data_IF_854753792694
#
_entry.id   IF_854753792694
#
_cell.length_a   1.000
_cell.length_b   1.000
_cell.length_c   1.000
_cell.angle_alpha   90.00
_cell.angle_beta   90.00
_cell.angle_gamma   90.00
#
_symmetry.space_group_name_H-M   'P 1'
#
loop_
_entity.id
_entity.type
_entity.pdbx_description
1 polymer ?
#
# COMPACT_ATOMS: atom_id res chain seq x y z
N UNK A 1 1.90 -12.56 -0.68
CA UNK A 1 0.94 -11.06 -0.35
C UNK A 1 0.33 -10.74 -1.29
N UNK A 2 -0.95 -10.58 -1.22
CA UNK A 2 -2.34 -10.09 -2.15
C UNK A 2 -1.97 -8.65 -2.22
N UNK A 3 -1.61 -8.50 -3.57
CA UNK A 3 -1.31 -7.11 -3.90
C UNK A 3 -2.80 -6.45 -4.25
N UNK A 4 -3.68 -5.39 -3.71
CA UNK A 4 -4.92 -4.74 -4.06
C UNK A 4 -4.81 -3.38 -5.53
N UNK A 5 -5.61 -3.88 -6.05
CA UNK A 5 -5.43 -3.26 -7.17
C UNK A 5 -5.47 -1.23 -7.08
N UNK A 6 -5.80 -0.84 -5.74
CA UNK A 6 -6.10 0.42 -5.29
C UNK A 6 -4.54 0.36 -5.06
N UNK A 7 -3.62 -0.47 -4.28
CA UNK A 7 -2.32 0.02 -4.00
C UNK A 7 -1.35 0.08 -5.49
N UNK A 8 -1.72 -0.41 -6.48
CA UNK A 8 -0.82 -0.82 -7.75
C UNK A 8 -1.26 0.62 -8.21
N UNK A 9 -2.29 1.35 -8.35
CA UNK A 9 -2.50 2.61 -8.57
C UNK A 9 -1.88 3.88 -7.75
N UNK A 10 -1.91 3.21 -6.47
CA UNK A 10 -1.16 4.26 -5.87
C UNK A 10 0.32 4.37 -5.56
N UNK A 11 1.16 3.34 -6.38
CA UNK A 11 2.48 2.86 -6.47
C UNK A 11 2.67 3.39 -7.67
N UNK A 12 1.96 3.56 -8.82
CA UNK A 12 1.90 3.86 -10.32
C UNK A 12 1.99 6.12 -10.06
N UNK A 13 1.03 6.16 -9.41
CA UNK A 13 0.75 7.69 -9.24
C UNK A 13 1.95 8.32 -8.32
N UNK A 14 2.39 7.44 -7.89
CA UNK A 14 3.53 8.06 -6.65
C UNK A 14 4.48 8.06 -7.83
N UNK A 15 5.19 7.00 -8.64
CA UNK A 15 6.42 7.27 -9.75
C UNK A 15 5.96 8.35 -10.50
N UNK A 16 4.57 8.39 -11.22
CA UNK A 16 4.54 9.10 -12.38
C UNK A 16 4.50 11.00 -11.61
N UNK A 17 4.26 11.18 -10.34
CA UNK A 17 5.00 12.00 -9.37
C UNK A 17 6.59 12.71 -8.84
N UNK A 18 6.56 11.56 -8.59
CA UNK A 18 8.46 11.47 -8.94
C UNK A 18 9.53 11.90 -9.81
N UNK A 19 8.53 11.97 -10.91
CA UNK A 19 9.38 12.30 -12.64
C UNK A 19 8.81 13.75 -12.15
N UNK A 20 7.94 14.45 -11.84
CA UNK A 20 7.24 15.86 -11.42
C UNK A 20 8.58 17.35 -11.35
N UNK A 21 9.12 17.02 -9.89
CA UNK A 21 9.59 17.50 -8.89
C UNK A 21 10.93 17.26 -8.45
N UNK A 22 11.76 17.46 -9.50
CA UNK A 22 13.30 17.79 -9.67
C UNK A 22 13.70 18.89 -10.00
N UNK A 23 13.12 20.16 -8.92
CA UNK A 23 13.63 21.50 -9.82
C UNK A 23 12.72 21.98 -7.90
N UNK A 24 13.64 21.69 -6.77
CA UNK A 24 13.77 22.77 -5.40
C UNK A 24 14.78 23.12 -5.33
N UNK A 25 15.37 24.11 -5.41
CA UNK A 25 17.08 24.58 -4.53
C UNK A 25 16.81 24.83 -3.64
N UNK A 26 17.77 23.81 -2.88
CA UNK A 26 17.78 24.07 -1.36
C UNK A 26 19.05 25.57 -1.29
N UNK A 27 18.10 26.61 -1.02
CA UNK A 27 18.66 27.63 -0.59
C UNK A 27 18.74 27.66 1.22
N UNK A 28 20.42 27.29 1.78
CA UNK A 28 20.78 27.15 2.87
C UNK A 28 20.88 28.68 3.34
N UNK A 29 20.21 28.56 4.92
CA UNK A 29 20.38 29.88 5.60
C UNK A 29 20.34 29.45 6.87
N UNK A 30 21.36 29.49 7.66
CA UNK A 30 21.74 29.15 8.56
C UNK A 30 20.98 30.15 10.46
N UNK A 31 20.88 29.60 11.41
CA UNK A 31 21.14 29.93 12.76
C UNK A 31 20.22 30.07 13.77
N UNK A 32 19.72 29.00 14.52
CA UNK A 32 19.22 28.97 15.65
C UNK A 32 18.91 27.83 16.24
N UNK A 33 18.76 27.35 17.54
CA UNK A 33 18.32 26.31 18.06
C UNK A 33 17.05 26.67 18.59
N UNK A 34 16.26 26.70 17.89
CA UNK A 34 14.68 26.96 17.78
C UNK A 34 14.30 25.29 18.74
N UNK A 35 13.85 24.67 19.21
CA UNK A 35 12.92 23.49 19.64
C UNK A 35 12.49 22.95 18.53
N UNK A 36 12.67 22.64 17.08
CA UNK A 36 11.11 22.04 16.40
C UNK A 36 10.29 21.54 16.62
N UNK A 37 9.18 22.03 16.67
CA UNK A 37 7.67 21.56 17.40
C UNK A 37 7.17 20.94 16.58
N UNK A 38 7.38 19.51 16.31
CA UNK A 38 6.81 19.07 15.14
C UNK A 38 5.10 18.71 15.43
N UNK A 39 4.36 19.99 15.03
CA UNK A 39 3.30 19.60 15.01
C UNK A 39 2.63 18.75 13.76
N UNK A 40 2.33 17.21 14.12
CA UNK A 40 2.07 16.65 13.72
C UNK A 40 0.27 16.92 13.19
N UNK A 41 -0.05 17.02 11.79
CA UNK A 41 -1.51 17.00 11.55
C UNK A 41 -1.88 16.39 11.71
N UNK A 42 -3.14 15.90 12.42
CA UNK A 42 -4.45 15.40 12.78
C UNK A 42 -4.38 14.03 11.76
N UNK A 43 -4.33 14.49 10.88
CA UNK A 43 -4.34 13.18 9.29
C UNK A 43 -3.43 12.30 9.81
N UNK A 44 -2.02 12.57 10.05
CA UNK A 44 -0.91 11.90 10.20
C UNK A 44 -0.97 10.92 11.66
N UNK A 45 -1.14 11.67 12.43
CA UNK A 45 -1.85 10.82 13.92
C UNK A 45 -3.01 9.92 13.39
N UNK A 46 -4.21 10.27 12.88
CA UNK A 46 -4.74 9.17 12.56
C UNK A 46 -4.51 7.92 11.20
N UNK A 47 -3.17 8.43 10.37
CA UNK A 47 -3.06 7.44 9.56
C UNK A 47 -1.88 5.84 10.73
N UNK A 48 -1.23 7.00 11.43
CA UNK A 48 0.09 6.36 12.41
C UNK A 48 -1.36 5.04 13.39
N UNK A 49 -2.28 5.69 13.76
CA UNK A 49 -3.12 4.95 14.15
C UNK A 49 -3.27 3.82 13.74
N UNK A 50 -4.59 4.11 12.75
CA UNK A 50 -4.75 3.17 12.06
C UNK A 50 -3.19 1.95 11.37
N UNK A 51 -2.38 2.31 10.61
CA UNK A 51 -1.07 1.30 10.76
C UNK A 51 -0.52 0.32 11.98
N UNK A 52 -1.22 1.16 13.37
CA UNK A 52 -0.69 0.03 14.73
C UNK A 52 -1.81 -1.06 14.39
N UNK A 53 -2.91 -0.56 14.67
CA UNK A 53 -3.85 -1.40 14.20
C UNK A 53 -3.88 -2.68 13.10
N UNK A 54 -3.22 -1.82 12.19
CA UNK A 54 -3.29 -2.62 10.73
C UNK A 54 -1.97 -4.03 11.04
N UNK A 55 -1.04 -3.74 11.74
CA UNK A 55 -0.27 -4.56 12.57
C UNK A 55 -0.26 -5.14 13.64
N UNK A 56 -1.53 -4.86 14.48
CA UNK A 56 -2.05 -5.47 15.69
C UNK A 56 -3.44 -6.87 14.96
N UNK A 57 -3.30 -6.70 13.24
CA UNK A 57 -4.52 -7.61 13.12
C UNK A 57 -3.63 -8.61 12.97
N UNK A 58 -4.26 -9.78 13.19
CA UNK A 58 -3.92 -11.22 13.03
C UNK A 58 -3.59 -11.72 11.72
N UNK A 59 -2.15 -12.82 11.55
CA UNK A 59 -1.93 -12.42 10.06
C UNK A 59 -2.55 -13.50 9.48
N UNK A 60 -3.25 -14.46 10.07
CA UNK A 60 -4.45 -15.08 9.57
C UNK A 60 -5.89 -14.94 9.87
N UNK A 61 -6.20 -14.86 8.49
CA UNK A 61 -7.91 -14.44 9.16
C UNK A 61 -8.72 -15.31 8.71
N UNK A 62 -9.07 -16.27 9.74
CA UNK A 62 -9.36 -17.59 10.13
C UNK A 62 -11.05 -17.87 9.74
N UNK A 63 -11.84 -16.87 9.55
CA UNK A 63 -12.87 -16.55 8.91
C UNK A 63 -13.23 -16.69 7.34
N UNK A 64 -12.15 -15.64 6.91
CA UNK A 64 -11.93 -15.59 5.46
C UNK A 64 -11.86 -16.84 4.84
N UNK A 65 -11.08 -17.84 5.35
CA UNK A 65 -10.64 -19.03 5.20
C UNK A 65 -11.66 -20.03 5.34
N UNK A 66 -12.23 -19.70 6.21
CA UNK A 66 -13.66 -20.77 6.57
C UNK A 66 -14.65 -20.42 5.03
N UNK A 67 -14.87 -19.48 5.02
CA UNK A 67 -15.86 -19.20 3.65
C UNK A 67 -15.18 -19.58 2.38
N UNK A 68 -13.68 -19.19 2.18
CA UNK A 68 -13.38 -19.50 0.86
C UNK A 68 -13.28 -21.19 0.75
N UNK A 69 -13.21 -22.10 2.36
CA UNK A 69 -13.13 -23.44 2.01
C UNK A 69 -14.48 -24.06 1.49
N UNK A 70 -15.66 -23.30 2.60
CA UNK A 70 -17.05 -23.57 1.83
C UNK A 70 -17.24 -23.16 0.33
N UNK A 71 -16.91 -22.05 -0.05
CA UNK A 71 -17.16 -21.68 -1.85
C UNK A 71 -16.50 -23.21 -2.36
N UNK A 72 -15.46 -23.10 -1.98
CA UNK A 72 -14.35 -24.44 -2.61
C UNK A 72 -15.41 -25.72 -2.89
N UNK A 73 -15.85 -26.27 -1.35
CA UNK A 73 -16.89 -27.46 -0.92
C UNK A 73 -18.08 -27.36 -2.12
N UNK A 74 -18.62 -26.05 -1.58
CA UNK A 74 -20.09 -25.89 -2.76
C UNK A 74 -19.72 -26.08 -4.40
N UNK A 75 -18.28 -26.19 -4.92
CA UNK A 75 -18.09 -25.59 -6.47
C UNK A 75 -18.78 -24.35 -6.98
N UNK A 76 -18.47 -23.61 -6.22
CA UNK A 76 -19.24 -22.01 -6.29
C UNK A 76 -18.01 -20.72 -6.53
N UNK A 77 -16.50 -21.76 -5.66
CA UNK A 77 -15.44 -21.25 -6.29
C UNK A 77 -14.65 -20.88 -7.69
N UNK A 78 -15.68 -20.37 -8.55
CA UNK A 78 -15.34 -19.90 -10.00
C UNK A 78 -14.63 -18.61 -10.26
N UNK A 79 -12.96 -18.71 -10.29
CA UNK A 79 -12.42 -17.79 -10.87
C UNK A 79 -11.82 -17.97 -12.67
N UNK A 80 -11.84 -16.99 -13.33
CA UNK A 80 -11.77 -16.85 -14.92
C UNK A 80 -10.67 -16.67 -15.08
N UNK A 81 -9.80 -16.79 -16.43
CA UNK A 81 -8.39 -16.83 -16.56
C UNK A 81 -8.15 -15.34 -16.54
N UNK A 82 -8.78 -14.58 -16.93
CA UNK A 82 -8.43 -13.53 -16.86
C UNK A 82 -8.14 -12.51 -15.57
N UNK A 83 -9.05 -12.88 -14.50
CA UNK A 83 -8.73 -12.74 -13.47
C UNK A 83 -7.40 -12.53 -12.50
N UNK A 84 -6.92 -14.47 -13.34
CA UNK A 84 -5.53 -14.57 -12.83
C UNK A 84 -4.59 -14.03 -13.50
N UNK A 85 -4.57 -13.45 -14.42
CA UNK A 85 -3.81 -13.21 -15.34
C UNK A 85 -3.55 -11.42 -14.73
N UNK A 86 -4.72 -10.99 -14.95
CA UNK A 86 -4.91 -9.95 -13.99
C UNK A 86 -3.83 -9.25 -12.53
N UNK A 87 -4.20 -10.68 -12.21
CA UNK A 87 -3.54 -10.77 -10.57
C UNK A 87 -1.83 -11.38 -10.93
N UNK A 88 -1.45 -11.62 -11.67
CA UNK A 88 -0.18 -12.28 -12.47
C UNK A 88 0.62 -10.78 -12.68
N UNK A 89 -0.15 -9.67 -14.16
CA UNK A 89 0.43 -8.57 -14.11
C UNK A 89 0.90 -7.86 -13.30
N UNK A 90 -0.70 -7.63 -12.07
CA UNK A 90 -0.29 -6.55 -11.45
C UNK A 90 0.85 -6.97 -10.20
N UNK A 91 1.16 -8.45 -10.40
CA UNK A 91 2.19 -8.68 -9.35
C UNK A 91 3.69 -8.29 -9.86
N UNK A 92 3.79 -8.59 -11.00
CA UNK A 92 4.74 -8.01 -11.48
C UNK A 92 5.29 -7.18 -11.84
N UNK A 93 4.00 -5.82 -11.96
CA UNK A 93 4.54 -4.86 -11.97
C UNK A 93 4.77 -3.70 -10.75
N UNK A 94 4.38 -4.44 -9.66
CA UNK A 94 4.44 -3.89 -8.87
C UNK A 94 5.77 -4.61 -8.07
N UNK A 95 6.09 -5.80 -8.12
CA UNK A 95 7.89 -6.56 -8.08
C UNK A 95 8.86 -5.22 -8.87
N UNK A 96 8.11 -4.83 -10.01
CA UNK A 96 9.15 -4.06 -10.45
C UNK A 96 9.55 -2.79 -10.04
N UNK A 97 8.24 -1.58 -9.78
CA UNK A 97 8.23 -0.68 -9.13
C UNK A 97 8.73 -0.74 -7.73
N UNK A 98 8.63 -1.79 -7.17
CA UNK A 98 9.30 -1.96 -5.62
C UNK A 98 10.83 -1.95 -5.74
N UNK A 99 11.60 -2.72 -6.86
CA UNK A 99 12.64 -1.99 -6.71
C UNK A 99 13.63 -3.57 -6.25
N UNK A 100 12.54 -4.40 -6.50
CA UNK A 100 13.30 -5.77 -6.39
C UNK A 100 13.33 -6.60 -7.83
#
# INVERSE_FOLDING_TARGET
>A
MIISNKQVQTVLQLNSCYHYSRRIAFADNSSMPRADVLLLSNKVQELNLIKEQVLKSPDIRADKVSELKELIQDGRYHVTGDEIAQKMINRSLVDELAGR
#
